data_IF_402343832197
#
_entry.id   IF_402343832197
#
_cell.length_a   1.000
_cell.length_b   1.000
_cell.length_c   1.000
_cell.angle_alpha   90.00
_cell.angle_beta   90.00
_cell.angle_gamma   90.00
#
_symmetry.space_group_name_H-M   'P 1'
#
loop_
_entity.id
_entity.type
_entity.pdbx_description
1 polymer ?
#
# COMPACT_ATOMS: atom_id res chain seq x y z
N UNK A 1 -11.10 -5.75 1.97
CA UNK A 1 -12.60 -5.04 1.32
C UNK A 1 -13.22 -4.46 1.86
N UNK A 2 -13.92 -3.88 1.82
CA UNK A 2 -15.03 -3.33 2.87
C UNK A 2 -16.55 -3.74 2.11
N UNK A 3 -16.54 -4.88 2.46
CA UNK A 3 -18.31 -6.09 2.18
C UNK A 3 -18.95 -5.22 2.80
N UNK A 4 -18.92 -3.88 4.01
CA UNK A 4 -20.46 -2.88 4.16
C UNK A 4 -20.07 -2.01 2.96
N UNK A 5 -19.18 -1.70 2.33
CA UNK A 5 -19.10 -0.69 0.95
C UNK A 5 -19.67 -1.13 -0.16
N UNK A 6 -19.31 -2.27 -0.76
CA UNK A 6 -19.78 -2.98 -1.72
C UNK A 6 -21.41 -3.26 -1.52
N UNK A 7 -21.87 -3.52 -0.48
CA UNK A 7 -23.42 -3.54 0.15
C UNK A 7 -24.42 -2.56 0.37
N UNK A 8 -23.86 -1.27 0.17
CA UNK A 8 -24.57 0.05 -0.03
C UNK A 8 -24.40 0.53 -1.04
N UNK A 9 -23.04 0.47 -2.25
CA UNK A 9 -23.30 -0.03 -3.47
C UNK A 9 -24.21 -0.27 -4.33
N UNK A 10 -24.29 -1.51 -3.83
CA UNK A 10 -25.64 -2.39 -4.11
C UNK A 10 -27.08 -2.16 -4.30
N UNK A 11 -27.17 -1.15 -3.07
CA UNK A 11 -28.46 -0.33 -3.17
C UNK A 11 -28.27 1.12 -3.76
N UNK A 12 -27.48 1.34 -4.49
CA UNK A 12 -27.35 2.94 -4.90
C UNK A 12 -26.74 3.75 -3.64
N UNK A 13 -26.57 3.10 -2.63
CA UNK A 13 -26.18 4.67 -1.88
C UNK A 13 -24.37 4.63 -1.81
N UNK A 14 -23.87 5.27 -2.84
CA UNK A 14 -22.21 5.83 -3.58
C UNK A 14 -21.37 6.67 -2.42
N UNK A 15 -22.74 7.51 -1.74
CA UNK A 15 -22.03 8.46 -0.92
C UNK A 15 -21.62 7.53 0.29
N UNK A 16 -22.14 6.47 0.97
CA UNK A 16 -21.85 5.39 1.95
C UNK A 16 -20.79 5.13 1.24
N UNK A 17 -21.32 4.01 0.42
CA UNK A 17 -19.88 3.58 -0.54
C UNK A 17 -18.81 4.18 -0.15
N UNK A 18 -18.30 5.17 -0.93
CA UNK A 18 -17.16 5.64 -0.66
C UNK A 18 -16.74 6.29 0.39
N UNK A 19 -17.88 6.81 1.41
CA UNK A 19 -17.21 7.07 3.04
C UNK A 19 -16.50 5.67 3.18
N UNK A 20 -17.74 4.49 3.39
CA UNK A 20 -17.07 3.29 3.93
C UNK A 20 -15.51 2.55 3.49
N UNK A 21 -15.60 2.93 2.12
CA UNK A 21 -14.02 2.59 1.47
C UNK A 21 -12.77 3.83 1.99
N UNK A 22 -13.24 4.83 2.25
CA UNK A 22 -12.19 5.36 2.76
C UNK A 22 -11.63 5.89 4.16
N UNK A 23 -12.89 5.07 4.88
CA UNK A 23 -12.73 4.67 6.50
C UNK A 23 -12.23 3.36 6.05
N UNK A 24 -12.15 2.47 5.51
CA UNK A 24 -11.56 0.99 5.67
C UNK A 24 -9.77 1.57 4.92
N UNK A 25 -10.04 2.84 4.19
CA UNK A 25 -8.22 2.82 3.87
C UNK A 25 -7.36 3.55 5.05
N UNK A 26 -8.46 4.60 5.91
CA UNK A 26 -7.51 4.79 7.17
C UNK A 26 -7.27 3.93 8.34
N UNK A 27 -8.07 2.89 8.29
CA UNK A 27 -7.85 2.29 9.06
C UNK A 27 -6.80 0.99 8.41
N UNK A 28 -6.61 0.86 7.19
CA UNK A 28 -5.11 -0.02 6.94
C UNK A 28 -3.96 0.94 6.92
N UNK A 29 -4.02 2.24 6.91
CA UNK A 29 -3.13 2.97 7.08
C UNK A 29 -2.36 2.75 8.59
N UNK A 30 -3.21 2.58 9.34
CA UNK A 30 -2.62 2.52 10.95
C UNK A 30 -2.35 0.78 11.28
N UNK A 31 -3.22 0.15 10.39
CA UNK A 31 -2.27 -1.18 10.37
C UNK A 31 -0.92 -1.41 10.19
N UNK A 32 -0.87 -0.29 8.28
CA UNK A 32 0.43 -0.68 8.10
C UNK A 32 1.76 -0.06 8.92
N UNK A 33 1.73 1.45 10.16
CA UNK A 33 1.98 1.86 11.38
C UNK A 33 2.29 0.68 12.23
N UNK A 34 1.40 0.29 12.73
CA UNK A 34 1.13 -1.40 13.68
C UNK A 34 2.03 -2.28 12.84
N UNK A 35 2.14 -3.03 11.80
CA UNK A 35 3.07 -3.66 11.27
C UNK A 35 4.66 -3.68 11.12
N UNK A 36 4.44 -1.86 11.33
CA UNK A 36 6.20 -1.28 11.30
C UNK A 36 6.62 -1.57 12.83
N UNK A 37 5.76 -1.33 14.00
CA UNK A 37 6.11 -1.26 15.62
C UNK A 37 6.52 -2.73 15.70
N UNK A 38 5.29 -3.91 15.11
CA UNK A 38 5.74 -5.12 15.13
C UNK A 38 6.93 -5.30 14.79
N UNK A 39 7.83 -5.19 13.51
CA UNK A 39 8.82 -6.24 12.76
C UNK A 39 10.10 -5.01 13.66
N UNK A 40 10.08 -3.64 13.95
CA UNK A 40 11.12 -3.32 14.21
C UNK A 40 10.38 -2.30 15.74
N UNK A 41 10.31 -2.73 16.66
CA UNK A 41 9.37 -2.76 18.16
C UNK A 41 10.10 -1.67 18.69
N UNK A 42 11.72 -1.32 18.37
CA UNK A 42 12.59 -0.40 19.01
C UNK A 42 13.09 0.96 18.19
N UNK A 43 12.25 0.67 17.12
CA UNK A 43 12.21 2.12 16.18
C UNK A 43 11.29 3.13 16.33
N UNK A 44 12.10 4.10 16.27
CA UNK A 44 11.15 5.62 16.65
C UNK A 44 10.28 6.05 15.58
N UNK A 45 8.60 6.14 15.22
CA UNK A 45 8.25 6.30 14.66
C UNK A 45 7.77 7.76 14.93
N UNK A 46 8.66 8.68 14.89
CA UNK A 46 8.33 9.77 14.84
C UNK A 46 6.87 10.71 14.05
N UNK A 47 5.56 10.82 15.32
CA UNK A 47 4.55 11.20 15.74
C UNK A 47 3.14 9.92 15.37
N UNK A 48 3.34 8.56 15.80
CA UNK A 48 3.18 7.30 15.99
C UNK A 48 1.87 7.54 16.65
N UNK A 49 1.79 8.18 17.66
CA UNK A 49 0.42 8.56 18.75
C UNK A 49 -0.36 8.94 17.57
N UNK A 50 0.48 10.46 16.91
CA UNK A 50 -0.52 11.63 16.27
C UNK A 50 -1.14 10.49 14.96
N UNK A 51 -0.48 9.66 13.95
CA UNK A 51 -1.30 8.74 13.34
C UNK A 51 -2.99 8.29 13.75
N UNK A 52 -3.19 7.54 14.89
CA UNK A 52 -4.23 7.38 15.78
C UNK A 52 -5.75 8.39 15.40
N UNK A 53 -4.86 10.29 15.90
CA UNK A 53 -5.32 11.31 16.25
C UNK A 53 -5.90 12.69 15.82
N UNK A 54 -4.63 12.63 14.47
CA UNK A 54 -4.84 13.68 13.32
C UNK A 54 -4.77 13.12 12.41
N UNK A 55 -6.24 13.83 11.59
CA UNK A 55 -6.27 13.67 10.28
C UNK A 55 -5.03 14.19 9.55
N UNK A 56 -4.52 15.29 9.66
CA UNK A 56 -3.60 15.79 8.69
C UNK A 56 -2.16 15.30 8.55
N UNK A 57 -2.11 14.71 9.97
CA UNK A 57 -0.38 13.76 10.34
C UNK A 57 -1.48 12.60 9.65
N UNK A 58 -2.05 11.81 9.35
CA UNK A 58 -1.85 10.65 8.08
C UNK A 58 -2.30 10.82 7.07
N UNK A 59 -2.38 12.27 6.64
CA UNK A 59 -2.20 12.43 5.23
C UNK A 59 -0.79 13.00 4.44
N UNK A 60 -0.20 13.56 5.77
CA UNK A 60 1.54 13.33 5.86
C UNK A 60 2.34 12.68 6.09
N UNK A 61 2.01 11.75 6.29
CA UNK A 61 2.31 10.55 6.66
C UNK A 61 2.26 9.62 5.44
N UNK A 62 1.22 9.45 4.45
CA UNK A 62 1.00 8.71 3.67
C UNK A 62 1.80 9.23 2.40
N UNK A 63 2.01 10.39 2.44
CA UNK A 63 2.54 11.32 1.44
C UNK A 63 4.12 11.03 1.37
N UNK A 64 4.65 11.08 2.49
CA UNK A 64 6.08 10.22 2.72
C UNK A 64 6.45 8.96 2.60
N UNK A 65 5.42 8.76 3.30
CA UNK A 65 5.56 6.75 2.54
C UNK A 65 5.40 6.84 1.26
N UNK A 66 4.91 7.22 0.10
CA UNK A 66 4.37 7.09 -1.09
C UNK A 66 6.10 7.76 -1.39
N UNK A 67 6.63 8.84 -1.31
CA UNK A 67 7.85 9.58 -2.11
C UNK A 67 8.74 8.40 -2.02
N UNK A 68 8.99 7.71 -0.39
CA UNK A 68 9.87 6.81 -0.37
C UNK A 68 9.87 5.22 -1.14
N UNK A 69 8.16 5.09 -1.55
CA UNK A 69 8.00 3.88 -2.18
C UNK A 69 8.65 4.26 -4.02
N UNK A 70 8.09 5.50 -4.27
CA UNK A 70 8.51 5.54 -5.70
C UNK A 70 10.10 6.38 -5.78
N UNK A 71 10.69 6.56 -4.82
CA UNK A 71 12.05 6.39 -4.57
C UNK A 71 12.72 4.91 -4.72
N UNK A 72 12.51 4.02 -3.68
CA UNK A 72 12.26 2.62 -3.71
C UNK A 72 12.38 1.84 -4.60
N UNK A 73 11.49 2.19 -5.66
CA UNK A 73 10.93 1.41 -6.93
C UNK A 73 11.84 2.09 -7.95
N UNK A 74 12.26 3.17 -8.32
CA UNK A 74 13.69 3.32 -8.78
C UNK A 74 14.87 3.15 -8.55
N UNK A 75 15.61 2.81 -7.30
CA UNK A 75 16.79 2.54 -6.57
C UNK A 75 16.53 1.15 -7.10
N UNK A 76 15.51 0.03 -6.74
CA UNK A 76 15.47 -1.10 -6.96
C UNK A 76 15.41 -2.02 -8.39
N UNK A 77 14.90 -0.61 -9.74
CA UNK A 77 15.18 -1.01 -11.01
C UNK A 77 15.96 -0.57 -11.11
N UNK A 78 17.12 0.23 -10.77
CA UNK A 78 18.21 0.24 -10.85
C UNK A 78 19.20 -0.70 -10.25
N UNK A 79 19.30 -1.35 -9.14
CA UNK A 79 19.80 -2.30 -8.68
C UNK A 79 19.47 -3.53 -9.47
N UNK A 80 17.99 -3.96 -9.78
CA UNK A 80 18.16 -4.49 -10.98
C UNK A 80 18.67 -4.72 -11.98
N UNK A 81 18.55 -3.86 -12.64
CA UNK A 81 19.75 -3.35 -14.19
C UNK A 81 21.00 -3.70 -14.14
N UNK A 82 21.64 -3.16 -13.07
CA UNK A 82 23.14 -3.46 -12.66
C UNK A 82 23.99 -4.77 -12.73
N UNK A 83 22.64 -5.65 -11.75
CA UNK A 83 22.77 -6.75 -11.22
C UNK A 83 22.39 -8.24 -12.14
N UNK A 84 21.31 -7.70 -12.63
CA UNK A 84 20.60 -8.92 -13.33
C UNK A 84 22.05 -9.83 -14.44
N UNK A 85 22.97 -9.46 -15.20
CA UNK A 85 24.18 -9.71 -15.50
C UNK A 85 24.56 -10.85 -14.54
N UNK A 86 25.00 -10.20 -13.07
CA UNK A 86 25.60 -11.08 -11.71
C UNK A 86 24.98 -12.26 -11.81
N UNK A 87 23.36 -12.06 -11.32
CA UNK A 87 22.18 -12.92 -11.15
C UNK A 87 22.40 -14.36 -12.40
N UNK A 88 22.50 -13.54 -13.48
CA UNK A 88 22.29 -14.75 -14.43
C UNK A 88 23.63 -15.40 -14.72
N UNK A 89 24.56 -15.22 -14.40
CA UNK A 89 25.77 -15.96 -14.57
C UNK A 89 25.62 -16.78 -12.79
N UNK A 90 25.41 -16.33 -12.20
CA UNK A 90 25.10 -17.33 -10.70
C UNK A 90 24.17 -18.57 -11.20
N UNK A 91 23.01 -18.39 -12.04
CA UNK A 91 22.12 -18.92 -12.11
C UNK A 91 22.82 -20.16 -12.84
N UNK A 92 22.79 -19.63 -14.38
CA UNK A 92 23.92 -20.92 -15.39
C UNK A 92 24.79 -22.03 -14.03
N UNK A 93 25.56 -21.49 -13.15
CA UNK A 93 26.74 -21.82 -12.35
C UNK A 93 26.33 -22.33 -11.01
N UNK A 94 24.66 -22.47 -10.74
CA UNK A 94 24.21 -23.26 -10.08
C UNK A 94 24.12 -24.80 -9.67
N UNK A 95 24.04 -25.39 -11.08
CA UNK A 95 24.20 -26.98 -11.38
C UNK A 95 25.59 -27.45 -11.10
N UNK A 96 26.23 -26.81 -11.12
CA UNK A 96 27.99 -27.29 -10.25
C UNK A 96 28.42 -27.17 -8.80
N UNK A 97 27.56 -25.79 -8.68
CA UNK A 97 28.05 -25.94 -7.04
C UNK A 97 27.30 -26.80 -5.75
N UNK A 98 28.11 -26.76 -4.72
CA UNK A 98 27.19 -27.17 -3.51
C UNK A 98 26.16 -27.16 -3.46
N UNK A 99 25.36 -28.41 -2.40
CA UNK A 99 24.04 -27.92 -2.15
C UNK A 99 23.52 -27.01 -1.26
N UNK A 100 24.73 -26.03 -0.46
CA UNK A 100 24.33 -25.04 0.40
C UNK A 100 24.45 -23.65 -0.18
N UNK A 101 25.10 -23.96 -1.46
CA UNK A 101 25.29 -22.53 -2.13
C UNK A 101 24.41 -22.40 -3.52
N UNK A 102 23.45 -23.89 -3.53
CA UNK A 102 22.37 -24.03 -4.70
C UNK A 102 21.08 -23.43 -3.94
N UNK A 103 21.41 -24.03 -2.80
CA UNK A 103 19.99 -23.32 -1.57
C UNK A 103 20.20 -21.84 -1.53
N UNK A 104 21.83 -21.26 -1.34
CA UNK A 104 21.21 -19.65 -1.37
C UNK A 104 21.35 -19.19 -2.68
N UNK A 105 21.72 -19.75 -3.57
CA UNK A 105 20.71 -18.75 -5.11
C UNK A 105 19.91 -19.18 -5.57
N UNK A 106 19.07 -20.19 -4.56
CA UNK A 106 17.43 -20.30 -5.06
C UNK A 106 16.65 -19.39 -4.09
N UNK A 107 17.04 -19.09 -2.93
CA UNK A 107 16.85 -17.92 -1.95
C UNK A 107 16.86 -16.56 -2.44
N UNK A 108 18.32 -16.34 -3.03
CA UNK A 108 18.41 -15.11 -3.54
C UNK A 108 17.54 -14.62 -4.99
N UNK A 109 17.30 -15.88 -5.23
CA UNK A 109 16.43 -15.88 -6.75
C UNK A 109 14.94 -15.82 -6.50
N UNK A 110 14.13 -16.48 -5.42
CA UNK A 110 12.95 -16.53 -4.57
C UNK A 110 12.91 -14.47 -4.41
N UNK A 111 13.66 -14.18 -3.70
CA UNK A 111 14.11 -12.63 -3.38
C UNK A 111 13.87 -11.76 -4.24
N UNK A 112 14.88 -12.15 -5.37
CA UNK A 112 14.26 -11.41 -6.92
C UNK A 112 13.11 -11.44 -7.53
N UNK A 113 12.41 -12.69 -7.23
CA UNK A 113 11.53 -12.56 -7.76
C UNK A 113 10.21 -11.84 -6.99
N UNK A 114 10.21 -12.03 -6.03
CA UNK A 114 9.40 -11.62 -5.20
C UNK A 114 9.73 -9.73 -5.45
N UNK A 115 10.37 -9.65 -5.26
CA UNK A 115 11.12 -8.24 -6.00
C UNK A 115 10.91 -7.67 -6.95
N UNK A 116 10.97 -8.45 -7.99
CA UNK A 116 10.61 -7.98 -9.30
C UNK A 116 8.76 -7.95 -9.50
N UNK A 117 8.19 -8.92 -8.96
CA UNK A 117 6.60 -9.17 -8.74
C UNK A 117 6.25 -7.40 -8.11
N UNK A 118 7.26 -7.19 -7.07
CA UNK A 118 6.67 -5.76 -6.02
C UNK A 118 6.99 -4.63 -7.00
N UNK A 119 8.26 -3.95 -8.21
CA UNK A 119 8.35 -3.46 -8.84
C UNK A 119 7.58 -3.24 -9.89
N UNK A 120 6.73 -4.55 -10.58
CA UNK A 120 5.47 -4.36 -11.69
C UNK A 120 4.35 -4.07 -10.87
N UNK A 121 3.93 -4.00 -9.72
CA UNK A 121 2.85 -3.54 -9.44
C UNK A 121 2.27 -1.92 -10.03
N UNK A 122 2.35 -2.11 -10.98
CA UNK A 122 1.85 -0.51 -11.59
C UNK A 122 0.86 -0.12 -10.60
N UNK A 123 0.65 0.02 -9.66
CA UNK A 123 -0.17 1.10 -8.91
C UNK A 123 0.03 2.41 -9.25
N UNK A 124 -1.19 3.09 -9.25
CA UNK A 124 -0.79 4.65 -9.61
C UNK A 124 -0.85 5.10 -8.52
N UNK A 125 0.41 5.03 -7.65
CA UNK A 125 0.33 5.55 -6.34
C UNK A 125 0.33 7.33 -6.47
N UNK A 126 0.74 7.77 -7.76
CA UNK A 126 0.38 9.04 -7.62
C UNK A 126 -1.35 9.15 -7.34
N UNK A 127 -1.84 8.68 -8.20
CA UNK A 127 -3.41 8.51 -8.37
C UNK A 127 -4.07 8.29 -6.93
N UNK A 128 -3.17 7.61 -6.03
CA UNK A 128 -3.57 7.14 -5.11
C UNK A 128 -3.42 8.42 -3.91
N UNK A 129 -2.60 8.67 -3.84
CA UNK A 129 -2.12 9.82 -3.10
C UNK A 129 -3.01 11.32 -3.47
N UNK A 130 -3.46 11.68 -4.81
CA UNK A 130 -4.45 12.61 -5.43
C UNK A 130 -5.72 12.10 -4.40
N UNK A 131 -5.65 11.07 -4.45
CA UNK A 131 -6.89 10.58 -3.60
C UNK A 131 -7.27 10.30 -2.26
N UNK A 132 -6.28 9.84 -1.67
CA UNK A 132 -6.12 9.87 -0.15
C UNK A 132 -5.99 11.77 0.50
N UNK A 133 -5.35 12.82 -0.92
CA UNK A 133 -5.40 13.92 0.02
C UNK A 133 -7.12 14.07 0.04
N UNK A 134 -7.91 13.85 -1.12
CA UNK A 134 -9.60 14.56 -1.32
C UNK A 134 -10.43 13.45 -0.14
N UNK A 135 -10.01 12.48 0.14
CA UNK A 135 -10.65 11.47 0.76
C UNK A 135 -11.49 12.03 2.24
N UNK A 136 -10.72 13.06 2.76
CA UNK A 136 -11.42 13.61 3.97
C UNK A 136 -12.82 14.18 3.80
N UNK A 137 -12.31 15.14 2.85
CA UNK A 137 -13.47 15.72 1.90
C UNK A 137 -14.56 15.18 1.53
N UNK A 138 -14.40 14.00 0.76
CA UNK A 138 -15.19 13.23 -0.14
C UNK A 138 -16.14 12.02 1.00
N UNK A 139 -14.90 11.46 2.23
CA UNK A 139 -15.69 11.07 3.43
C UNK A 139 -16.64 12.10 3.99
N UNK A 140 -16.25 13.18 3.98
CA UNK A 140 -17.26 13.86 5.22
C UNK A 140 -18.64 14.04 4.30
N UNK A 141 -18.47 14.59 2.86
CA UNK A 141 -19.97 14.54 2.06
C UNK A 141 -20.49 13.15 1.31
N UNK A 142 -19.60 12.10 1.87
CA UNK A 142 -20.55 11.16 1.48
C UNK A 142 -21.27 10.54 2.92
N UNK A 143 -21.37 11.10 3.88
CA UNK A 143 -21.84 10.75 4.93
C UNK A 143 -22.87 11.99 5.75
N UNK A 144 -22.77 13.58 5.44
CA UNK A 144 -23.13 14.23 5.87
C UNK A 144 -23.97 15.04 3.90
N UNK A 145 -24.73 16.24 4.61
CA UNK A 145 -24.98 17.78 3.66
C UNK A 145 -23.66 18.42 3.65
N UNK A 146 -22.99 18.54 2.52
CA UNK A 146 -22.01 19.47 2.42
C UNK A 146 -22.36 21.23 1.17
N UNK A 147 -21.92 21.89 1.48
CA UNK A 147 -22.24 23.17 0.39
C UNK A 147 -20.75 23.46 -0.31
N UNK A 148 -21.05 22.94 -1.75
CA UNK A 148 -19.67 23.44 -2.24
C UNK A 148 -20.02 24.21 -3.62
N UNK A 149 -19.78 25.63 -4.00
CA UNK A 149 -19.60 26.21 -4.84
C UNK A 149 -20.87 26.11 -5.06
N UNK A 150 -21.77 27.17 -4.00
CA UNK A 150 -23.06 27.10 -3.63
C UNK A 150 -24.43 26.20 -3.82
N UNK A 151 -23.74 24.86 -3.83
CA UNK A 151 -24.85 24.20 -4.39
C UNK A 151 -25.07 23.35 -3.01
N UNK A 152 -25.61 22.64 -2.55
CA UNK A 152 -25.66 21.68 -1.82
C UNK A 152 -25.26 20.16 -2.19
N UNK A 153 -24.63 19.80 -1.79
CA UNK A 153 -23.91 17.98 -1.98
C UNK A 153 -24.77 17.65 -1.02
N UNK A 154 -25.34 16.36 -1.25
CA UNK A 154 -25.73 15.09 -0.53
C UNK A 154 -24.95 14.46 -0.81
N UNK A 155 -25.16 13.27 0.15
CA UNK A 155 -24.15 12.23 0.06
C UNK A 155 -25.06 11.03 -1.48
N UNK A 156 -26.19 11.19 -1.39
CA UNK A 156 -26.27 10.90 -2.99
C UNK A 156 -26.75 11.90 -4.91
N UNK A 157 -25.47 12.30 -4.24
CA UNK A 157 -24.79 13.19 -5.76
C UNK A 157 -23.75 12.46 -6.14
N UNK A 158 -22.81 11.71 -5.22
CA UNK A 158 -22.07 11.13 -5.12
C UNK A 158 -21.94 9.80 -6.69
N UNK A 159 -21.56 10.04 -7.70
CA UNK A 159 -21.72 8.80 -8.56
C UNK A 159 -21.20 7.63 -8.57
N UNK A 160 -21.50 6.31 -9.61
CA UNK A 160 -21.37 5.47 -9.63
C UNK A 160 -19.64 5.32 -10.06
N UNK A 161 -19.17 6.20 -10.89
CA UNK A 161 -17.67 6.37 -11.53
C UNK A 161 -17.12 6.95 -9.80
N UNK A 162 -17.35 7.57 -9.27
CA UNK A 162 -16.66 8.17 -8.31
C UNK A 162 -16.33 6.88 -6.95
N UNK A 163 -17.42 6.25 -7.16
CA UNK A 163 -17.56 4.98 -6.12
C UNK A 163 -16.63 3.90 -6.93
N UNK A 164 -16.51 3.84 -8.70
CA UNK A 164 -15.60 2.77 -8.86
C UNK A 164 -14.17 3.04 -8.80
N UNK A 165 -13.77 4.55 -8.54
CA UNK A 165 -12.23 4.92 -8.11
C UNK A 165 -12.18 4.86 -7.04
N UNK A 166 -12.77 4.84 -6.12
CA UNK A 166 -12.78 4.93 -4.52
C UNK A 166 -12.08 3.51 -4.31
N UNK A 167 -12.91 2.68 -4.75
CA UNK A 167 -12.71 1.17 -4.91
C UNK A 167 -11.91 0.59 -5.17
N UNK A 168 -11.30 1.20 -6.43
CA UNK A 168 -10.20 0.90 -6.94
C UNK A 168 -8.84 1.07 -5.96
N UNK A 169 -8.64 2.55 -5.60
CA UNK A 169 -7.63 2.99 -4.74
C UNK A 169 -7.68 2.13 -3.37
N UNK A 170 -8.61 1.98 -2.87
CA UNK A 170 -8.88 1.15 -1.88
C UNK A 170 -8.57 -0.37 -1.76
N UNK A 171 -8.83 -0.70 -2.86
CA UNK A 171 -8.21 -2.13 -2.74
C UNK A 171 -6.30 -2.35 -3.36
N UNK A 172 -5.93 -1.03 -4.14
CA UNK A 172 -4.81 -1.08 -4.39
C UNK A 172 -3.79 -0.79 -2.98
N UNK A 173 -4.26 0.15 -2.64
CA UNK A 173 -4.04 0.15 -1.33
C UNK A 173 -3.83 -1.09 -0.08
N UNK A 174 -5.21 -1.60 0.03
CA UNK A 174 -4.69 -2.87 0.88
C UNK A 174 -3.74 -3.92 0.11
N UNK A 175 -3.55 -4.22 -0.79
CA UNK A 175 -2.87 -4.87 -1.70
C UNK A 175 -1.26 -4.19 -1.32
N UNK A 176 -1.04 -3.48 -1.19
CA UNK A 176 0.38 -2.69 -1.39
C UNK A 176 0.44 -2.93 0.56
N UNK A 177 -0.32 -2.67 1.24
CA UNK A 177 -0.33 -3.05 2.96
C UNK A 177 0.27 -4.40 2.60
N UNK A 178 -0.67 -5.01 2.06
CA UNK A 178 -0.23 -7.04 2.76
C UNK A 178 1.11 -7.47 2.08
N UNK A 179 1.58 -6.67 0.58
CA UNK A 179 2.77 -7.27 0.12
C UNK A 179 3.93 -6.62 1.22
N UNK A 180 3.75 -5.16 1.79
CA UNK A 180 4.56 -4.87 2.79
C UNK A 180 4.68 -5.62 3.69
N UNK A 181 3.57 -6.30 4.58
CA UNK A 181 3.53 -7.38 5.44
C UNK A 181 4.61 -8.59 4.93
N UNK A 182 4.37 -9.25 4.20
CA UNK A 182 4.82 -10.30 3.31
C UNK A 182 6.25 -10.26 3.10
N UNK A 183 7.00 -9.20 2.55
CA UNK A 183 8.22 -8.85 2.77
C UNK A 183 8.72 -8.34 4.11
N UNK A 184 7.73 -7.67 5.19
CA UNK A 184 8.96 -8.70 6.54
C UNK A 184 8.57 -9.20 7.14
N UNK A 185 7.62 -10.55 6.72
CA UNK A 185 7.67 -11.77 7.29
C UNK A 185 8.59 -12.73 6.99
N UNK A 186 9.39 -12.34 5.56
CA UNK A 186 10.54 -12.90 4.89
C UNK A 186 11.83 -12.58 5.44
N UNK A 187 11.70 -11.43 5.85
CA UNK A 187 13.10 -10.69 6.40
C UNK A 187 13.44 -11.20 7.81
N UNK A 188 11.91 -11.33 8.60
CA UNK A 188 12.41 -12.52 9.95
C UNK A 188 12.69 -13.34 10.04
N UNK A 189 12.35 -14.22 8.90
CA UNK A 189 12.13 -15.80 8.72
C UNK A 189 14.13 -15.74 8.39
N UNK A 190 14.65 -15.06 7.66
CA UNK A 190 15.92 -14.88 7.42
C UNK A 190 16.60 -14.79 8.90
N UNK A 191 16.32 -13.97 9.28
CA UNK A 191 17.08 -13.36 10.76
C UNK A 191 17.21 -14.90 11.40
N UNK A 192 15.84 -15.43 11.73
CA UNK A 192 15.57 -16.91 12.68
C UNK A 192 16.51 -17.86 11.71
N UNK A 193 16.74 -18.03 10.69
CA UNK A 193 17.79 -19.34 9.94
C UNK A 193 19.71 -18.87 10.45
N UNK A 194 19.47 -17.92 10.71
CA UNK A 194 20.76 -18.09 10.83
C UNK A 194 21.27 -17.84 11.97
#
# INVERSE_FOLDING_TARGET
>A
MSRTGDAAAAQNDYGVACSLNILAAEELLKASFLLIKIYHPDGNINEFDNIFHKHKVKHDQIKQHVEFQEQMQKDLKMYLEEYEPIIGALNLMSSTMTKDKQKLVTEINSSITLFKKHSEFGFDIRGMLNWLQNANNDKNRGFYVDKAMNKWLSPQSISKEKFDIERKYTKDFAQYINNIDQLFSLKSKMKNSS
#
